data_IF_968174263882
#
_entry.id   IF_968174263882
#
_cell.length_a   1.000
_cell.length_b   1.000
_cell.length_c   1.000
_cell.angle_alpha   90.00
_cell.angle_beta   90.00
_cell.angle_gamma   90.00
#
_symmetry.space_group_name_H-M   'P 1'
#
loop_
_entity.id
_entity.type
_entity.pdbx_description
1 polymer ?
#
# COMPACT_ATOMS: atom_id res chain seq x y z
N UNK A 1 14.47 13.93 16.38
CA UNK A 1 13.13 14.06 15.86
C UNK A 1 12.04 13.53 16.59
N UNK A 2 10.94 14.22 16.69
CA UNK A 2 10.17 13.37 17.86
C UNK A 2 8.44 12.90 16.57
N UNK A 3 8.85 11.62 16.47
CA UNK A 3 7.63 10.61 16.32
C UNK A 3 6.56 10.78 17.06
N UNK A 4 5.46 11.95 16.38
CA UNK A 4 3.80 11.79 17.16
C UNK A 4 3.06 10.59 17.03
N UNK A 5 3.53 9.87 17.87
CA UNK A 5 2.74 8.48 17.49
C UNK A 5 1.53 8.97 18.69
N UNK A 6 0.06 9.58 17.79
CA UNK A 6 -0.90 10.25 19.11
C UNK A 6 -1.98 9.43 18.42
N UNK A 7 -2.14 7.45 18.75
CA UNK A 7 -3.21 7.09 18.96
C UNK A 7 -3.19 6.63 20.14
N UNK A 8 -4.37 8.04 20.90
CA UNK A 8 -5.10 7.69 22.00
C UNK A 8 -5.04 9.47 22.44
N UNK A 9 -6.44 10.07 21.66
CA UNK A 9 -7.28 10.63 22.67
C UNK A 9 -8.15 11.48 20.99
N UNK A 10 -9.24 10.94 20.58
CA UNK A 10 -10.53 11.69 20.42
C UNK A 10 -11.12 12.03 21.52
N UNK A 11 -11.10 13.10 21.98
CA UNK A 11 -11.54 13.65 22.83
C UNK A 11 -12.60 14.34 21.66
N UNK A 12 -13.91 13.79 21.78
CA UNK A 12 -15.10 14.67 21.19
C UNK A 12 -15.39 15.74 22.21
N UNK A 13 -15.05 16.91 21.42
CA UNK A 13 -15.87 18.06 21.82
C UNK A 13 -16.42 18.73 20.41
N UNK A 14 -17.55 18.75 19.91
CA UNK A 14 -18.73 19.77 20.09
C UNK A 14 -19.95 19.28 19.39
N UNK A 15 -21.10 19.21 20.19
CA UNK A 15 -22.13 18.99 20.46
C UNK A 15 -23.03 19.23 18.97
N UNK A 16 -24.24 18.52 18.21
CA UNK A 16 -25.67 19.58 18.20
C UNK A 16 -25.89 18.63 16.47
N UNK A 17 -27.22 17.68 16.69
CA UNK A 17 -27.82 16.95 15.93
C UNK A 17 -27.76 17.45 14.05
N UNK A 18 -27.22 16.29 13.71
CA UNK A 18 -27.67 15.74 12.29
C UNK A 18 -26.32 15.07 11.80
N UNK A 19 -26.49 13.31 11.77
CA UNK A 19 -26.08 12.46 10.68
C UNK A 19 -24.24 12.78 11.18
N UNK A 20 -23.46 12.10 12.10
CA UNK A 20 -22.24 11.93 11.84
C UNK A 20 -22.00 10.49 10.85
N UNK A 21 -21.46 10.71 9.56
CA UNK A 21 -21.15 9.64 8.49
C UNK A 21 -19.31 9.75 9.17
N UNK A 22 -19.24 8.44 9.70
CA UNK A 22 -18.04 7.80 9.71
C UNK A 22 -17.25 7.21 8.64
N UNK A 23 -15.88 8.24 7.85
CA UNK A 23 -15.24 7.71 6.97
C UNK A 23 -14.24 7.14 7.66
N UNK A 24 -14.20 5.71 7.32
CA UNK A 24 -12.87 4.99 7.60
C UNK A 24 -11.73 5.67 7.30
N UNK A 25 -11.18 6.85 7.75
CA UNK A 25 -9.76 7.21 7.15
C UNK A 25 -8.51 6.30 7.13
N UNK A 26 -8.46 6.05 6.01
CA UNK A 26 -7.13 4.93 5.51
C UNK A 26 -5.89 5.89 5.94
N UNK A 27 -4.76 5.38 5.79
CA UNK A 27 -3.50 6.07 6.38
C UNK A 27 -3.37 6.68 5.27
N UNK A 28 -3.29 8.00 5.59
CA UNK A 28 -2.99 9.36 4.33
C UNK A 28 -1.48 9.53 4.68
N UNK A 29 -0.54 9.30 4.01
CA UNK A 29 0.92 9.72 3.75
C UNK A 29 0.97 11.13 3.28
N UNK A 30 0.13 12.16 3.95
CA UNK A 30 0.38 13.49 3.54
C UNK A 30 1.80 14.06 3.37
N UNK A 31 2.32 14.30 2.27
CA UNK A 31 3.55 14.92 2.56
C UNK A 31 4.09 14.67 0.94
N UNK A 32 5.41 15.50 0.35
CA UNK A 32 6.14 14.96 -0.60
C UNK A 32 6.55 13.57 -0.14
N UNK A 33 6.85 12.44 -0.79
CA UNK A 33 7.02 11.11 -0.78
C UNK A 33 8.32 11.54 -2.20
N UNK A 34 9.31 10.26 -2.19
CA UNK A 34 9.82 10.00 -2.98
C UNK A 34 9.38 9.23 -4.14
N UNK A 35 9.20 9.54 -5.05
CA UNK A 35 8.79 8.44 -6.32
C UNK A 35 9.94 7.32 -7.38
N UNK A 36 10.22 6.53 -7.39
CA UNK A 36 11.54 6.10 -8.39
C UNK A 36 10.91 5.20 -9.52
N UNK A 37 11.09 4.49 -10.36
CA UNK A 37 10.87 3.45 -11.08
C UNK A 37 12.16 2.11 -10.80
N UNK A 38 12.17 1.48 -10.91
CA UNK A 38 12.64 -0.08 -10.95
C UNK A 38 12.47 -1.07 -12.04
N UNK A 39 11.66 -0.66 -12.98
CA UNK A 39 11.25 -1.53 -14.30
C UNK A 39 10.30 -2.35 -14.46
N UNK A 40 9.98 -2.35 -15.43
CA UNK A 40 8.71 -3.25 -16.19
C UNK A 40 9.43 -4.85 -15.83
N UNK A 41 8.60 -5.80 -14.69
CA UNK A 41 8.81 -7.09 -15.21
C UNK A 41 9.21 -7.79 -13.76
N UNK A 42 10.07 -6.86 -13.41
CA UNK A 42 10.56 -7.29 -11.69
C UNK A 42 9.57 -7.39 -10.68
N UNK A 43 8.41 -7.00 -10.71
CA UNK A 43 7.31 -7.46 -10.15
C UNK A 43 7.14 -8.65 -9.57
N UNK A 44 9.13 -9.65 -8.87
CA UNK A 44 8.46 -10.68 -8.83
C UNK A 44 8.51 -10.66 -7.02
N UNK A 45 7.94 -10.17 -6.48
CA UNK A 45 7.22 -9.78 -5.13
C UNK A 45 7.86 -10.31 -4.02
N UNK A 46 9.59 -10.39 -4.20
CA UNK A 46 9.81 -11.14 -3.11
C UNK A 46 9.91 -11.48 -1.54
N UNK A 47 9.77 -9.66 -0.71
CA UNK A 47 9.42 -9.98 0.47
C UNK A 47 7.94 -10.49 0.41
N UNK A 48 7.03 -9.66 0.09
CA UNK A 48 5.62 -10.21 0.32
C UNK A 48 5.13 -11.51 -0.33
N UNK A 49 6.09 -12.00 -1.49
CA UNK A 49 5.75 -13.57 -1.25
C UNK A 49 6.25 -13.86 -0.29
N UNK A 50 7.61 -13.84 0.51
CA UNK A 50 7.85 -14.65 1.77
C UNK A 50 6.75 -14.47 2.51
N UNK A 51 6.19 -13.28 3.02
CA UNK A 51 4.93 -12.97 3.58
C UNK A 51 3.03 -13.64 3.45
N UNK A 52 3.46 -14.58 2.72
CA UNK A 52 2.54 -15.01 1.96
C UNK A 52 0.97 -14.44 1.17
N UNK A 53 1.60 -13.49 0.82
CA UNK A 53 1.23 -12.87 -0.40
C UNK A 53 1.50 -13.53 -1.75
N UNK A 54 0.66 -14.04 -2.68
CA UNK A 54 0.53 -14.64 -3.54
C UNK A 54 -0.12 -14.43 -4.26
N UNK A 55 1.02 -12.76 -5.44
CA UNK A 55 0.63 -11.89 -6.20
C UNK A 55 -0.34 -12.07 -7.35
N UNK A 56 -2.06 -11.23 -7.29
CA UNK A 56 -2.96 -12.09 -8.36
C UNK A 56 -3.81 -10.61 -8.01
N UNK A 57 -3.33 -9.32 -8.54
CA UNK A 57 -3.88 -8.42 -8.09
C UNK A 57 -4.95 -7.65 -9.22
N UNK A 58 -5.35 -8.77 -9.90
CA UNK A 58 -6.44 -8.41 -11.13
C UNK A 58 -5.75 -7.40 -12.39
N UNK A 59 -4.13 -7.90 -12.52
CA UNK A 59 -3.69 -6.77 -13.50
C UNK A 59 -3.24 -5.58 -13.36
N UNK A 60 -3.10 -5.43 -12.01
CA UNK A 60 -2.90 -4.00 -11.26
C UNK A 60 -1.04 -3.75 -11.48
N UNK A 61 -0.89 -2.72 -11.91
CA UNK A 61 1.03 -2.54 -11.36
C UNK A 61 0.72 -2.77 -10.35
N UNK A 62 2.55 -2.74 -9.92
CA UNK A 62 2.66 -3.35 -8.63
C UNK A 62 3.79 -2.04 -8.28
N UNK A 63 3.86 -1.76 -6.80
CA UNK A 63 5.04 -0.86 -6.36
C UNK A 63 5.83 -1.37 -5.21
N UNK A 64 6.92 -1.04 -5.36
CA UNK A 64 7.72 -1.29 -3.95
C UNK A 64 7.54 0.16 -2.87
N UNK A 65 7.36 -0.68 -1.84
CA UNK A 65 7.68 0.65 -0.69
C UNK A 65 8.43 0.59 0.19
N UNK A 66 8.60 1.34 1.07
CA UNK A 66 9.78 1.70 2.19
C UNK A 66 9.10 0.80 3.49
N UNK A 67 9.77 0.04 4.04
CA UNK A 67 9.94 -0.51 5.43
C UNK A 67 9.04 0.35 6.21
N UNK A 68 8.90 1.90 6.78
CA UNK A 68 7.55 2.18 7.21
C UNK A 68 6.49 2.12 6.73
N UNK A 69 6.19 2.52 5.20
CA UNK A 69 5.01 1.93 4.45
C UNK A 69 4.68 0.75 4.78
N UNK A 70 5.16 -0.64 4.59
CA UNK A 70 5.17 -1.39 4.28
C UNK A 70 4.83 -2.28 6.10
N UNK A 71 5.42 -1.18 7.18
CA UNK A 71 4.69 -2.18 8.27
C UNK A 71 5.24 -3.65 8.56
N UNK A 72 6.76 -4.12 8.29
CA UNK A 72 6.75 -5.44 8.47
C UNK A 72 6.16 -6.96 7.68
N UNK A 73 5.57 -6.30 6.29
CA UNK A 73 4.75 -7.03 5.54
C UNK A 73 3.36 -7.40 5.82
N UNK A 74 2.76 -6.36 6.85
CA UNK A 74 1.32 -6.01 6.93
C UNK A 74 0.66 -5.76 6.09
N UNK A 75 1.08 -4.36 5.19
CA UNK A 75 0.74 -4.25 3.99
C UNK A 75 1.08 -4.96 2.54
N UNK A 76 1.28 -5.98 3.24
CA UNK A 76 1.52 -7.05 1.37
C UNK A 76 0.13 -7.16 0.69
N UNK A 77 -0.13 -6.65 -0.21
CA UNK A 77 -1.16 -7.27 -0.88
C UNK A 77 -2.17 -6.03 -0.67
N UNK A 78 -1.85 -4.78 -0.11
CA UNK A 78 -2.98 -3.39 -0.03
C UNK A 78 -2.60 -3.07 -1.76
N UNK A 79 -3.35 -1.69 -1.67
CA UNK A 79 -3.31 -1.22 -2.94
C UNK A 79 -2.83 0.73 -2.60
N UNK A 80 -2.27 1.02 -3.18
CA UNK A 80 -2.46 2.60 -2.70
C UNK A 80 -2.98 3.06 -4.36
N UNK A 81 -3.41 4.49 -3.82
CA UNK A 81 -3.98 5.36 -5.06
C UNK A 81 -2.61 6.22 -4.85
N UNK A 82 -1.37 6.43 -5.99
CA UNK A 82 -0.50 7.40 -6.29
C UNK A 82 -0.71 8.44 -7.44
N UNK A 83 -0.27 9.49 -6.61
CA UNK A 83 0.02 10.75 -7.39
C UNK A 83 1.61 11.53 -7.98
N UNK A 84 1.49 11.97 -8.89
CA UNK A 84 2.98 12.42 -9.05
C UNK A 84 2.56 14.03 -9.16
N UNK A 85 3.37 15.11 -8.41
CA UNK A 85 3.51 16.07 -7.74
C UNK A 85 3.97 16.97 -8.54
N UNK A 86 4.81 16.18 -9.65
CA UNK A 86 5.41 17.20 -11.43
C UNK A 86 6.62 17.70 -10.78
N UNK A 87 6.93 18.12 -9.71
CA UNK A 87 8.40 18.18 -9.15
C UNK A 87 9.27 17.00 -9.04
N UNK A 88 10.54 16.88 -9.56
CA UNK A 88 12.04 15.91 -9.43
C UNK A 88 12.76 16.05 -10.47
N UNK A 89 13.64 14.92 -10.49
CA UNK A 89 14.26 15.27 -11.66
C UNK A 89 14.44 13.77 -12.84
N UNK A 90 14.84 13.71 -13.78
CA UNK A 90 14.71 12.62 -14.69
C UNK A 90 14.07 13.09 -15.82
N UNK A 91 13.68 12.22 -17.10
CA UNK A 91 12.81 12.33 -18.10
C UNK A 91 11.69 11.50 -18.30
N UNK A 92 11.48 10.97 -17.07
CA UNK A 92 9.93 9.87 -17.17
C UNK A 92 9.17 10.76 -15.81
N UNK A 93 8.56 11.98 -15.99
CA UNK A 93 7.54 12.54 -14.47
C UNK A 93 6.55 11.48 -14.48
N UNK A 94 6.73 10.93 -13.11
CA UNK A 94 5.28 10.28 -12.57
C UNK A 94 3.98 11.20 -12.91
N UNK A 95 3.18 10.37 -13.52
CA UNK A 95 1.56 11.09 -14.02
C UNK A 95 0.96 11.43 -12.80
N UNK A 96 0.82 12.69 -12.67
CA UNK A 96 -0.53 13.45 -12.09
C UNK A 96 -1.78 12.50 -11.91
N UNK A 97 -2.24 12.16 -12.88
CA UNK A 97 -3.59 11.37 -12.74
C UNK A 97 -3.50 10.36 -11.47
N UNK A 98 -4.49 10.14 -10.72
CA UNK A 98 -4.13 9.09 -9.48
C UNK A 98 -4.07 7.70 -10.12
N UNK A 99 -3.44 6.82 -9.95
CA UNK A 99 -3.36 5.29 -10.49
C UNK A 99 -3.04 4.36 -9.45
N UNK A 100 -3.82 3.63 -9.38
CA UNK A 100 -3.74 2.37 -8.14
C UNK A 100 -2.50 1.71 -8.62
N UNK A 101 -1.56 1.20 -7.82
CA UNK A 101 -0.69 -0.10 -7.63
C UNK A 101 -0.97 -0.87 -6.57
N UNK A 102 -0.40 -2.23 -6.60
CA UNK A 102 -0.37 -3.17 -5.69
C UNK A 102 0.84 -3.18 -4.73
N UNK A 103 0.76 -2.86 -3.65
CA UNK A 103 2.23 -2.98 -2.90
C UNK A 103 2.27 -4.51 -2.94
N UNK A 104 3.63 -4.92 -3.38
CA UNK A 104 4.26 -6.25 -3.68
C UNK A 104 5.31 -6.59 -2.93
N UNK A 105 6.14 -5.52 -3.01
CA UNK A 105 7.80 -5.46 -2.28
C UNK A 105 7.98 -4.94 -1.54
N UNK A 106 9.18 -4.95 -0.69
CA UNK A 106 9.54 -3.49 0.09
C UNK A 106 10.66 -3.06 -0.78
N UNK A 107 11.11 -1.94 -0.78
CA UNK A 107 11.93 -0.97 -1.13
C UNK A 107 13.03 -0.37 0.13
N UNK A 108 13.99 -0.98 -0.12
CA UNK A 108 14.78 -0.66 1.56
C UNK A 108 15.58 0.33 1.49
N UNK A 109 15.34 1.46 0.37
CA UNK A 109 16.33 2.77 0.37
C UNK A 109 15.76 3.58 0.01
N UNK A 110 14.21 3.35 -0.31
CA UNK A 110 13.13 4.35 -0.49
C UNK A 110 12.79 5.47 0.52
N UNK A 111 13.16 5.39 1.81
CA UNK A 111 13.42 6.16 2.77
C UNK A 111 11.48 6.35 3.17
N UNK A 112 10.55 7.17 2.68
CA UNK A 112 9.13 7.00 2.78
C UNK A 112 8.51 7.02 1.58
N UNK A 113 9.42 6.89 0.74
CA UNK A 113 8.87 6.76 -0.68
C UNK A 113 8.13 5.75 -1.42
N UNK A 114 8.13 5.37 -2.96
CA UNK A 114 7.30 4.22 -2.97
C UNK A 114 8.42 3.65 -4.27
N UNK A 115 8.54 3.06 -5.55
CA UNK A 115 9.13 2.47 -6.35
C UNK A 115 8.31 1.74 -6.84
N UNK A 116 8.04 1.93 -8.78
CA UNK A 116 6.98 2.10 -9.41
C UNK A 116 7.69 0.82 -10.21
N UNK A 117 6.83 -0.51 -9.79
CA UNK A 117 7.19 -1.84 -11.32
C UNK A 117 7.04 -1.29 -12.85
N UNK A 118 7.43 -0.03 -13.41
CA UNK A 118 7.12 0.68 -15.05
C UNK A 118 8.63 1.68 -15.58
N UNK A 119 8.34 1.14 -16.61
CA UNK A 119 9.93 1.81 -17.21
C UNK A 119 9.63 3.21 -16.82
N UNK A 120 11.13 3.71 -16.40
CA UNK A 120 11.17 5.27 -16.45
C UNK A 120 12.87 5.68 -15.19
N UNK A 121 12.86 6.85 -15.69
CA UNK A 121 14.06 7.41 -14.94
C UNK A 121 13.87 8.32 -13.78
N UNK A 122 14.69 8.43 -12.96
CA UNK A 122 14.12 9.84 -12.10
C UNK A 122 13.80 9.52 -10.98
N UNK A 123 13.70 10.63 -10.17
CA UNK A 123 12.77 10.69 -8.96
C UNK A 123 12.13 12.25 -8.80
N UNK A 124 10.79 11.59 -8.39
CA UNK A 124 10.08 12.65 -8.28
C UNK A 124 9.04 12.81 -7.29
N UNK A 125 8.63 13.60 -6.52
CA UNK A 125 7.85 14.22 -5.43
C UNK A 125 6.19 13.54 -5.92
N UNK A 126 5.78 12.76 -4.92
CA UNK A 126 4.72 11.59 -5.09
C UNK A 126 3.94 12.03 -3.66
N UNK A 127 2.64 11.76 -3.90
CA UNK A 127 1.77 11.25 -3.09
C UNK A 127 0.85 10.65 -3.17
N UNK A 128 0.77 9.92 -1.76
CA UNK A 128 -0.11 8.47 -2.26
C UNK A 128 -1.01 7.85 -0.48
N UNK A 129 -2.14 7.28 -0.92
CA UNK A 129 -2.23 6.59 0.04
C UNK A 129 -2.91 4.85 0.22
N UNK A 130 -2.63 4.44 1.29
CA UNK A 130 -2.98 3.01 1.59
C UNK A 130 -4.74 2.49 1.08
N UNK A 131 -5.17 1.98 0.47
CA UNK A 131 -6.86 1.88 -0.13
C UNK A 131 -6.95 0.28 0.02
N UNK A 132 -7.78 -0.39 -0.15
CA UNK A 132 -8.10 -1.97 -0.05
C UNK A 132 -7.95 -1.81 -1.93
N UNK A 133 -7.89 -2.81 -2.06
CA UNK A 133 -7.56 -3.34 -3.73
C UNK A 133 -8.89 -3.64 -3.94
N UNK A 134 -9.80 -3.59 -5.47
CA UNK A 134 -10.64 -3.84 -5.68
C UNK A 134 -10.59 -5.57 -5.96
N UNK A 135 -11.34 -6.63 -5.04
CA UNK A 135 -11.48 -7.43 -4.90
C UNK A 135 -10.80 -8.46 -5.71
N UNK A 136 -9.17 -8.19 -5.90
CA UNK A 136 -8.85 -10.02 -6.73
C UNK A 136 -8.32 -10.40 -5.31
N UNK A 137 -9.04 -11.73 -4.38
CA UNK A 137 -8.71 -12.76 -3.92
C UNK A 137 -7.72 -11.91 -2.71
N UNK A 138 -8.09 -11.98 -1.50
CA UNK A 138 -7.41 -12.16 -0.14
C UNK A 138 -6.98 -13.17 0.03
N UNK A 139 -5.09 -13.37 0.53
CA UNK A 139 -4.91 -14.80 0.90
C UNK A 139 -5.14 -15.92 0.41
N UNK A 140 -4.01 -16.61 -0.18
CA UNK A 140 -4.18 -17.67 -0.63
C UNK A 140 -4.34 -18.75 0.55
N UNK A 141 -3.27 -18.33 1.39
CA UNK A 141 -2.92 -19.46 2.90
C UNK A 141 -3.43 -18.83 3.83
N UNK A 142 -4.46 -18.05 3.88
CA UNK A 142 -5.23 -17.83 5.07
C UNK A 142 -6.93 -18.88 4.86
N UNK A 143 -7.12 -19.16 3.95
CA UNK A 143 -8.32 -19.54 3.44
C UNK A 143 -8.05 -21.19 2.93
N UNK A 144 -6.96 -21.42 3.27
CA UNK A 144 -6.44 -23.14 3.52
C UNK A 144 -6.71 -23.91 4.86
N UNK A 145 -6.45 -22.80 5.60
CA UNK A 145 -6.68 -23.17 7.27
C UNK A 145 -8.07 -23.22 7.92
N UNK A 146 -8.65 -22.01 7.45
CA UNK A 146 -10.27 -22.05 7.34
C UNK A 146 -10.91 -23.35 6.49
N UNK A 147 -10.73 -24.03 5.26
CA UNK A 147 -11.18 -25.22 5.17
C UNK A 147 -11.23 -26.28 5.02
N UNK A 148 -9.66 -26.56 6.08
CA UNK A 148 -8.53 -27.74 6.31
C UNK A 148 -9.66 -27.83 7.85
N UNK A 149 -10.64 -27.78 8.73
CA UNK A 149 -11.02 -28.06 9.75
C UNK A 149 -11.77 -29.45 9.35
N UNK A 150 -11.28 -30.42 9.26
CA UNK A 150 -11.55 -31.74 9.37
C UNK A 150 -12.98 -32.00 10.34
N UNK A 151 -14.31 -32.13 9.74
CA UNK A 151 -15.08 -32.27 10.41
C UNK A 151 -14.90 -34.23 11.17
N UNK A 152 -14.23 -34.16 12.56
CA UNK A 152 -13.85 -35.37 12.99
C UNK A 152 -14.73 -35.76 14.28
N UNK A 153 -15.90 -36.34 13.44
CA UNK A 153 -16.85 -37.73 14.87
C UNK A 153 -17.92 -37.21 15.60
N UNK A 154 -18.85 -37.41 14.68
CA UNK A 154 -19.82 -37.97 16.09
C UNK A 154 -19.45 -39.34 16.47
N UNK A 155 -19.09 -39.49 18.03
CA UNK A 155 -19.86 -40.61 18.43
C UNK A 155 -20.01 -40.56 19.95
#
# INVERSE_FOLDING_TARGET
MALQSNCLQCLALFIVAAGVLTFCEGATHAGAQEGTYYGAGADSGSYCRGNGFAYSAGGLPSVAVSQTILQNGANCGSCIVLVGNGAGSGTTPISSTPTMYVINNLCSECGTGADLAQNGDGRFSVSFNIVSCPSGKRRASSLRRLLDSPDDHES
#
